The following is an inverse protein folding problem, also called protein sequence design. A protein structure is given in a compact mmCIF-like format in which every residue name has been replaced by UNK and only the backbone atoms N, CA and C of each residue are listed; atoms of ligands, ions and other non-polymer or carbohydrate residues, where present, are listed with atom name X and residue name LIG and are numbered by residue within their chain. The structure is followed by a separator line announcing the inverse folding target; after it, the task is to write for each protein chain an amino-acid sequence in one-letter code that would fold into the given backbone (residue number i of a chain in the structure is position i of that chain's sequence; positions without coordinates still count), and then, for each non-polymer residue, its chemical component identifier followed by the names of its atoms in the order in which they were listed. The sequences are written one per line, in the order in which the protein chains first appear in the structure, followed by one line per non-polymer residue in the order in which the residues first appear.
data_IF_768131117196
#
_entry.id   IF_768131117196
#
_cell.length_a   1.000
_cell.length_b   1.000
_cell.length_c   1.000
_cell.angle_alpha   90.00
_cell.angle_beta   90.00
_cell.angle_gamma   90.00
#
_symmetry.space_group_name_H-M   'P 1'
#
loop_
_entity.id
_entity.type
_entity.pdbx_description
1 polymer ?
#
# COMPACT_ATOMS: atom_id res chain seq x y z
N UNK A 1 35.49 -19.22 -12.43
CA UNK A 1 34.86 -18.97 -13.89
C UNK A 1 34.70 -20.75 -14.78
N UNK A 2 33.81 -21.03 -15.38
CA UNK A 2 33.96 -22.54 -15.94
C UNK A 2 33.63 -22.09 -17.25
N UNK A 3 33.79 -23.35 -18.47
CA UNK A 3 34.05 -23.20 -19.69
C UNK A 3 33.31 -24.54 -20.17
N UNK A 4 32.24 -24.04 -21.00
CA UNK A 4 31.55 -25.23 -21.64
C UNK A 4 31.90 -25.79 -23.23
N UNK A 5 31.85 -27.00 -23.60
CA UNK A 5 32.48 -27.06 -24.94
C UNK A 5 32.95 -28.49 -24.83
N UNK A 6 34.01 -29.00 -25.27
CA UNK A 6 34.99 -30.33 -25.69
C UNK A 6 35.99 -30.48 -24.61
N UNK A 7 36.56 -31.34 -23.96
CA UNK A 7 38.03 -31.40 -23.24
C UNK A 7 38.21 -32.60 -22.36
N UNK A 8 39.44 -32.54 -21.97
CA UNK A 8 39.50 -33.53 -20.85
C UNK A 8 39.80 -32.84 -19.69
N UNK A 9 39.74 -33.76 -18.46
CA UNK A 9 40.34 -32.92 -17.00
C UNK A 9 41.74 -33.43 -16.88
N UNK A 10 42.63 -33.08 -15.43
CA UNK A 10 43.69 -33.06 -15.30
C UNK A 10 43.58 -33.02 -13.62
N UNK A 11 44.51 -33.02 -13.23
CA UNK A 11 45.31 -33.06 -12.12
C UNK A 11 44.34 -31.43 -11.11
N UNK A 12 44.42 -30.55 -11.98
CA UNK A 12 43.73 -29.22 -11.51
C UNK A 12 42.40 -28.75 -12.37
N UNK A 13 42.08 -29.74 -13.45
CA UNK A 13 40.89 -29.09 -13.82
C UNK A 13 39.91 -30.41 -13.49
N UNK A 14 38.83 -30.75 -13.35
CA UNK A 14 37.49 -31.36 -13.54
C UNK A 14 37.00 -31.27 -14.93
N UNK A 15 36.31 -32.02 -15.30
CA UNK A 15 35.72 -32.06 -16.42
C UNK A 15 34.67 -33.23 -16.26
N UNK A 16 33.44 -32.77 -16.64
CA UNK A 16 32.14 -33.46 -16.55
C UNK A 16 31.18 -33.43 -17.57
N UNK A 17 30.16 -34.80 -17.58
CA UNK A 17 29.11 -33.99 -18.93
C UNK A 17 28.30 -33.13 -18.43
N UNK A 18 27.65 -32.14 -19.10
CA UNK A 18 27.05 -30.81 -18.91
C UNK A 18 25.48 -31.05 -18.50
N UNK A 19 25.21 -32.41 -19.20
CA UNK A 19 23.96 -32.98 -18.43
C UNK A 19 23.72 -33.19 -17.22
N UNK A 20 25.17 -33.79 -16.20
CA UNK A 20 25.06 -33.87 -15.04
C UNK A 20 24.97 -32.82 -13.76
N UNK A 21 25.41 -31.60 -14.87
CA UNK A 21 24.91 -29.97 -13.79
C UNK A 21 23.76 -29.31 -14.26
N UNK A 22 23.20 -30.17 -15.67
CA UNK A 22 21.71 -29.39 -15.97
C UNK A 22 21.55 -28.36 -16.12
N UNK A 23 22.61 -28.35 -17.40
CA UNK A 23 23.00 -27.38 -18.30
C UNK A 23 22.20 -27.69 -19.43
N UNK A 24 21.34 -27.27 -19.81
CA UNK A 24 20.65 -27.18 -21.55
C UNK A 24 21.11 -26.84 -22.13
N UNK A 25 22.75 -27.36 -22.97
CA UNK A 25 22.85 -26.37 -23.92
C UNK A 25 23.28 -27.67 -25.27
N UNK A 26 23.64 -27.35 -25.89
CA UNK A 26 24.46 -27.96 -27.59
C UNK A 26 25.93 -29.09 -26.72
N UNK A 27 27.11 -28.19 -25.75
CA UNK A 27 28.06 -28.16 -25.36
C UNK A 27 27.86 -29.36 -24.77
N UNK A 28 28.84 -30.54 -24.86
CA UNK A 28 28.90 -32.08 -24.12
C UNK A 28 29.40 -31.90 -22.69
N UNK A 29 30.34 -30.90 -22.46
CA UNK A 29 31.20 -30.90 -21.35
C UNK A 29 31.22 -29.68 -20.68
N UNK A 30 30.96 -29.45 -18.93
CA UNK A 30 31.80 -28.73 -18.23
C UNK A 30 32.57 -28.80 -17.94
N UNK A 31 33.51 -27.72 -17.80
CA UNK A 31 34.99 -28.06 -17.18
C UNK A 31 35.24 -26.95 -15.97
N UNK A 32 35.84 -26.79 -15.35
CA UNK A 32 35.95 -25.95 -14.15
C UNK A 32 37.40 -26.34 -12.82
N UNK A 33 37.98 -25.36 -13.23
CA UNK A 33 39.30 -25.69 -11.63
C UNK A 33 39.09 -26.16 -10.54
N UNK A 34 39.96 -27.11 -10.13
CA UNK A 34 40.02 -27.88 -8.74
C UNK A 34 40.23 -26.85 -7.38
N UNK A 35 40.91 -25.61 -8.12
CA UNK A 35 41.45 -25.01 -6.98
C UNK A 35 40.69 -23.27 -7.60
N UNK A 36 40.62 -22.35 -6.53
CA UNK A 36 40.04 -20.77 -6.73
C UNK A 36 41.38 -20.46 -7.49
N UNK A 37 41.47 -20.71 -8.50
CA UNK A 37 42.69 -20.23 -8.92
C UNK A 37 42.15 -19.25 -10.70
N UNK A 38 42.20 -18.07 -11.18
CA UNK A 38 41.93 -17.65 -12.58
C UNK A 38 42.72 -18.42 -13.78
N UNK A 39 42.18 -18.43 -14.73
CA UNK A 39 42.79 -19.62 -15.81
C UNK A 39 43.78 -18.11 -16.57
N UNK A 40 43.44 -17.09 -16.30
CA UNK A 40 44.33 -16.12 -16.88
C UNK A 40 44.66 -15.07 -16.02
N UNK A 41 46.17 -14.97 -16.48
CA UNK A 41 46.79 -14.18 -15.88
C UNK A 41 46.79 -12.76 -16.01
N UNK A 42 46.98 -11.77 -14.69
CA UNK A 42 46.28 -10.73 -14.02
C UNK A 42 45.01 -10.67 -13.87
N UNK A 43 44.30 -11.83 -13.56
CA UNK A 43 43.03 -11.26 -13.09
C UNK A 43 42.58 -11.90 -11.44
N UNK A 44 42.40 -11.48 -10.36
CA UNK A 44 42.32 -12.23 -9.22
C UNK A 44 40.59 -13.00 -8.90
N UNK A 45 40.97 -14.28 -8.60
CA UNK A 45 39.45 -14.80 -8.51
C UNK A 45 38.62 -14.13 -7.73
N UNK A 46 37.34 -14.51 -8.23
CA UNK A 46 36.10 -13.54 -7.30
C UNK A 46 35.30 -15.01 -6.97
N UNK A 47 34.49 -15.18 -6.12
CA UNK A 47 33.18 -16.10 -5.57
C UNK A 47 31.86 -15.40 -6.27
N UNK A 48 31.14 -15.41 -7.73
CA UNK A 48 30.31 -14.49 -7.76
C UNK A 48 29.66 -15.88 -8.98
N UNK A 49 29.24 -16.58 -8.41
CA UNK A 49 28.54 -17.60 -9.02
C UNK A 49 27.11 -17.75 -7.43
N UNK A 50 26.41 -17.90 -7.68
CA UNK A 50 25.05 -18.29 -6.89
C UNK A 50 25.29 -19.46 -5.51
N UNK A 51 25.49 -18.69 -4.61
CA UNK A 51 25.84 -19.54 -3.61
C UNK A 51 24.78 -20.45 -3.04
N UNK A 52 24.58 -21.35 -2.79
CA UNK A 52 23.46 -22.03 -2.30
C UNK A 52 22.40 -21.29 -1.04
N UNK A 53 23.37 -20.67 -0.52
CA UNK A 53 22.98 -19.59 0.52
C UNK A 53 22.02 -18.62 -0.03
N UNK A 54 22.77 -18.08 -1.52
CA UNK A 54 21.28 -17.08 -2.45
C UNK A 54 20.74 -17.67 -2.81
N UNK A 55 20.12 -18.82 -3.23
CA UNK A 55 19.41 -19.73 -3.55
C UNK A 55 18.28 -20.46 -2.64
N UNK A 56 18.73 -20.02 -1.54
CA UNK A 56 17.45 -19.72 -0.29
C UNK A 56 17.13 -19.01 -0.01
N UNK A 57 15.88 -18.50 -0.98
CA UNK A 57 15.42 -17.13 -0.46
C UNK A 57 13.75 -18.25 0.00
N UNK A 58 13.30 -17.34 1.64
CA UNK A 58 12.39 -17.66 2.22
C UNK A 58 11.16 -16.87 1.40
N UNK A 59 10.53 -18.71 0.61
CA UNK A 59 9.37 -18.39 0.03
C UNK A 59 8.62 -17.75 1.15
N UNK A 60 7.68 -16.83 1.26
CA UNK A 60 6.62 -16.33 1.82
C UNK A 60 5.11 -16.93 1.00
N UNK A 61 4.36 -17.40 1.33
CA UNK A 61 2.87 -18.09 0.90
C UNK A 61 2.08 -17.23 1.26
N UNK A 62 1.49 -16.26 1.51
CA UNK A 62 0.17 -15.53 1.31
C UNK A 62 -0.66 -16.59 1.33
N UNK A 63 -1.40 -17.71 1.79
CA UNK A 63 -2.83 -17.74 1.48
C UNK A 63 -4.05 -17.07 2.17
N UNK A 64 -4.21 -15.89 1.35
CA UNK A 64 -5.34 -15.07 1.93
C UNK A 64 -6.84 -15.94 1.86
N UNK A 65 -7.43 -16.55 2.94
CA UNK A 65 -8.77 -17.01 3.25
C UNK A 65 -9.57 -15.95 2.78
N UNK A 66 -10.12 -15.65 1.90
CA UNK A 66 -11.47 -14.45 2.56
C UNK A 66 -12.30 -15.18 3.29
N UNK A 67 -12.18 -13.70 4.31
CA UNK A 67 -12.77 -14.47 5.72
C UNK A 67 -14.43 -13.14 4.83
N UNK A 68 -14.75 -14.75 4.88
CA UNK A 68 -16.44 -14.93 4.84
C UNK A 68 -16.89 -13.87 5.97
N UNK A 69 -16.83 -13.30 5.96
CA UNK A 69 -17.90 -12.21 7.04
C UNK A 69 -16.71 -12.42 8.12
N UNK A 70 -15.95 -11.13 8.03
CA UNK A 70 -15.71 -10.19 9.27
C UNK A 70 -16.20 -8.96 8.39
N UNK A 71 -18.06 -8.92 8.70
CA UNK A 71 -18.09 -7.57 8.48
C UNK A 71 -17.67 -7.33 9.73
N UNK A 72 -16.60 -5.99 9.43
CA UNK A 72 -16.03 -4.93 9.95
C UNK A 72 -17.34 -4.59 11.11
N UNK A 73 -17.51 -4.71 12.48
CA UNK A 73 -18.53 -4.57 13.14
C UNK A 73 -19.54 -3.39 12.31
N UNK A 74 -20.43 -3.64 12.30
CA UNK A 74 -20.82 -2.47 11.29
C UNK A 74 -21.34 -1.12 11.96
N UNK A 75 -20.23 -0.04 12.15
CA UNK A 75 -20.47 0.90 13.45
C UNK A 75 -20.77 1.66 12.24
N UNK A 76 -21.93 2.68 12.52
CA UNK A 76 -22.54 3.95 11.50
C UNK A 76 -21.50 5.18 11.80
N UNK A 77 -20.89 5.44 10.93
CA UNK A 77 -19.99 6.54 10.59
C UNK A 77 -21.15 7.98 10.19
N UNK A 78 -21.72 8.33 11.30
CA UNK A 78 -22.27 9.77 10.66
C UNK A 78 -20.87 10.58 10.64
N UNK A 79 -21.74 11.61 9.37
CA UNK A 79 -21.19 12.71 8.85
C UNK A 79 -22.08 13.95 8.78
N UNK A 80 -21.87 14.94 9.74
CA UNK A 80 -22.58 16.14 9.50
C UNK A 80 -22.21 17.44 9.79
N UNK A 81 -23.06 18.31 9.49
CA UNK A 81 -22.15 19.50 8.95
C UNK A 81 -23.57 20.74 9.68
N UNK A 82 -23.28 21.41 10.36
CA UNK A 82 -23.99 22.50 11.45
C UNK A 82 -25.43 21.98 11.41
N UNK A 83 -25.72 21.00 12.34
CA UNK A 83 -27.31 20.92 12.74
C UNK A 83 -28.10 20.71 11.43
N UNK A 84 -27.92 20.20 10.26
CA UNK A 84 -28.22 19.93 8.61
C UNK A 84 -28.47 21.31 7.92
N UNK A 85 -27.52 22.20 8.24
CA UNK A 85 -27.42 22.71 7.07
C UNK A 85 -26.99 22.58 5.48
N UNK A 86 -27.08 22.66 4.79
CA UNK A 86 -26.45 22.71 3.29
C UNK A 86 -25.42 23.53 2.69
N UNK A 87 -25.60 24.78 3.32
CA UNK A 87 -24.61 25.88 2.90
C UNK A 87 -23.40 25.86 3.77
N UNK A 88 -22.25 26.14 2.89
CA UNK A 88 -21.03 26.24 3.43
C UNK A 88 -20.75 27.58 3.04
N UNK A 89 -20.54 28.80 3.99
CA UNK A 89 -20.09 30.10 3.86
C UNK A 89 -18.23 30.90 4.19
N UNK A 90 -17.68 29.73 4.70
CA UNK A 90 -16.37 29.64 4.73
C UNK A 90 -15.52 28.69 3.58
N UNK A 91 -14.25 28.88 3.42
CA UNK A 91 -13.07 27.98 2.41
C UNK A 91 -12.50 26.66 3.51
N UNK A 92 -13.05 26.85 5.07
CA UNK A 92 -12.48 26.19 5.85
C UNK A 92 -13.87 25.36 7.05
N UNK A 93 -14.54 24.79 6.29
CA UNK A 93 -15.95 24.47 7.08
C UNK A 93 -15.64 23.12 7.94
N UNK A 94 -16.28 23.34 9.27
CA UNK A 94 -15.87 22.72 10.22
C UNK A 94 -17.00 21.25 9.91
N UNK A 95 -16.80 20.16 9.92
CA UNK A 95 -17.51 18.87 9.94
C UNK A 95 -17.81 18.13 11.30
N UNK A 96 -18.83 17.35 11.67
CA UNK A 96 -18.56 16.35 12.67
C UNK A 96 -19.03 15.04 12.08
N UNK A 97 -17.89 14.42 12.72
CA UNK A 97 -17.88 12.63 12.47
C UNK A 97 -18.06 11.94 13.79
N UNK A 98 -19.30 11.36 13.62
CA UNK A 98 -19.60 10.51 14.94
C UNK A 98 -19.49 8.66 14.53
N UNK A 99 -18.54 7.75 14.85
CA UNK A 99 -18.47 6.60 14.92
C UNK A 99 -19.69 6.31 16.01
N UNK A 100 -21.23 5.79 15.44
CA UNK A 100 -21.88 5.58 16.80
C UNK A 100 -21.45 3.44 16.99
N UNK A 101 -21.82 3.29 18.25
CA UNK A 101 -21.56 2.32 18.58
C UNK A 101 -22.97 1.71 18.41
N UNK A 102 -22.98 0.18 17.42
CA UNK A 102 -24.02 -0.26 17.10
C UNK A 102 -24.40 -1.59 17.69
N UNK A 103 -23.33 -2.02 18.72
CA UNK A 103 -23.51 -3.46 19.26
C UNK A 103 -22.62 -3.11 20.83
N UNK A 104 -23.17 -3.53 21.87
CA UNK A 104 -22.69 -3.71 23.11
C UNK A 104 -21.03 -4.96 23.62
N UNK A 105 -20.58 -5.54 22.10
CA UNK A 105 -19.55 -6.25 22.25
C UNK A 105 -18.43 -6.14 21.05
N UNK A 106 -19.04 -4.66 20.69
CA UNK A 106 -18.20 -4.28 19.66
C UNK A 106 -16.56 -3.34 20.06
N UNK A 107 -15.97 -4.29 20.45
CA UNK A 107 -14.83 -3.12 21.01
C UNK A 107 -14.52 -3.07 19.51
N UNK A 108 -15.05 -2.78 18.94
CA UNK A 108 -14.18 -2.60 17.11
C UNK A 108 -12.81 -2.04 17.00
N UNK A 109 -11.83 -2.09 16.21
CA UNK A 109 -10.90 -1.88 15.74
C UNK A 109 -10.94 -0.49 15.58
N UNK A 110 -9.86 0.12 15.72
CA UNK A 110 -9.85 2.06 14.85
C UNK A 110 -10.78 1.84 13.61
N UNK A 111 -11.39 2.91 13.10
CA UNK A 111 -12.23 3.01 11.87
C UNK A 111 -10.77 4.19 11.11
N UNK A 112 -10.37 3.90 10.20
CA UNK A 112 -9.37 4.56 9.97
C UNK A 112 -10.22 5.34 8.86
N UNK A 113 -10.42 6.65 8.42
CA UNK A 113 -11.53 7.86 7.61
C UNK A 113 -10.62 8.53 7.10
N UNK A 114 -10.87 8.58 5.57
CA UNK A 114 -10.43 9.75 4.51
C UNK A 114 -11.64 10.49 4.55
N UNK A 115 -11.37 12.24 4.19
CA UNK A 115 -12.62 13.05 4.09
C UNK A 115 -11.96 13.77 2.96
N UNK A 116 -12.70 13.60 1.94
CA UNK A 116 -13.02 14.20 0.60
C UNK A 116 -14.28 15.11 -0.05
N UNK A 117 -14.12 16.33 -0.32
CA UNK A 117 -14.89 16.48 -1.07
C UNK A 117 -14.87 16.72 -2.53
N UNK A 118 -15.73 16.67 -3.33
CA UNK A 118 -15.83 16.06 -4.40
C UNK A 118 -16.82 16.91 -4.93
N UNK A 119 -16.35 17.28 -6.89
CA UNK A 119 -17.40 17.76 -7.25
C UNK A 119 -18.38 16.95 -8.11
N UNK A 120 -19.60 17.33 -8.85
CA UNK A 120 -20.33 16.48 -9.80
C UNK A 120 -19.42 15.87 -10.65
N UNK A 121 -18.28 15.75 -11.26
CA UNK A 121 -17.31 15.66 -12.00
C UNK A 121 -15.98 14.04 -10.96
N UNK A 122 -16.52 14.37 -9.87
CA UNK A 122 -15.89 13.20 -9.40
C UNK A 122 -14.43 13.72 -8.64
N UNK A 123 -13.76 15.24 -9.05
CA UNK A 123 -12.72 16.08 -9.15
C UNK A 123 -12.63 16.21 -7.38
N UNK A 124 -11.66 15.88 -6.56
CA UNK A 124 -11.17 16.40 -5.37
C UNK A 124 -11.45 18.55 -5.55
N UNK A 125 -12.17 19.03 -4.42
CA UNK A 125 -12.40 20.20 -3.99
C UNK A 125 -11.78 20.67 -3.36
N UNK A 126 -11.94 19.84 -2.06
CA UNK A 126 -11.30 20.21 -0.84
C UNK A 126 -11.16 18.44 0.02
N UNK A 127 -10.11 19.25 1.05
CA UNK A 127 -9.68 17.80 1.80
C UNK A 127 -9.43 18.18 3.12
N UNK A 128 -9.44 17.22 4.18
CA UNK A 128 -9.03 17.34 5.70
C UNK A 128 -7.79 18.22 5.62
N UNK A 129 -7.83 19.54 6.57
CA UNK A 129 -6.84 19.64 7.11
C UNK A 129 -6.35 19.08 7.64
N UNK A 130 -4.54 19.42 7.54
CA UNK A 130 -3.75 18.36 7.84
C UNK A 130 -3.75 18.92 9.39
N UNK A 131 -2.83 18.27 10.36
CA UNK A 131 -2.87 18.47 11.78
C UNK A 131 -4.07 17.50 12.29
N UNK A 132 -3.97 17.74 13.95
CA UNK A 132 -4.91 17.29 14.66
C UNK A 132 -6.22 17.79 14.56
N UNK A 133 -7.24 16.61 14.14
CA UNK A 133 -7.42 15.01 15.13
C UNK A 133 -7.10 14.00 13.72
N UNK A 134 -6.55 14.92 12.12
CA UNK A 134 -6.30 14.17 10.91
C UNK A 134 -4.70 14.31 11.02
N UNK A 135 -4.51 13.30 10.61
CA UNK A 135 -2.32 12.60 10.40
C UNK A 135 -1.66 13.19 9.49
N UNK A 136 -0.77 14.30 9.49
CA UNK A 136 -0.57 15.01 8.76
C UNK A 136 0.40 14.24 7.23
N UNK A 137 0.72 12.51 7.68
CA UNK A 137 1.24 11.95 7.08
C UNK A 137 0.48 11.17 5.93
N UNK A 138 -0.66 10.62 6.36
CA UNK A 138 -1.31 9.85 6.02
C UNK A 138 -3.18 10.75 5.28
N UNK A 139 -3.47 11.99 5.85
CA UNK A 139 -4.18 12.58 6.01
C UNK A 139 -5.58 11.92 6.06
N UNK A 140 -5.54 10.95 7.10
CA UNK A 140 -6.32 10.01 7.33
C UNK A 140 -6.71 10.48 8.91
N UNK A 141 -8.08 10.34 9.73
CA UNK A 141 -8.14 10.12 10.94
C UNK A 141 -8.65 8.87 11.46
N UNK A 142 -7.94 8.74 12.56
CA UNK A 142 -8.82 7.95 13.70
C UNK A 142 -9.35 7.38 14.34
N UNK A 143 -11.00 7.16 14.51
CA UNK A 143 -11.71 6.96 15.44
C UNK A 143 -12.35 5.62 15.92
N UNK A 144 -12.71 5.62 17.17
CA UNK A 144 -12.90 4.29 17.60
C UNK A 144 -14.64 3.98 17.51
N UNK A 145 -15.23 3.30 17.79
CA UNK A 145 -16.76 3.31 18.06
C UNK A 145 -17.18 4.34 19.73
N UNK A 146 -17.98 4.94 19.52
CA UNK A 146 -18.78 6.05 20.46
C UNK A 146 -18.04 7.22 20.17
N UNK A 147 -16.90 7.63 19.23
CA UNK A 147 -16.35 8.57 19.54
C UNK A 147 -16.95 9.90 18.23
N UNK A 148 -16.68 11.02 18.66
CA UNK A 148 -16.95 12.10 17.92
C UNK A 148 -15.85 13.04 18.23
N UNK A 149 -15.80 13.69 16.88
CA UNK A 149 -14.72 14.68 16.24
C UNK A 149 -14.92 15.74 15.13
N UNK A 150 -14.36 16.81 15.79
CA UNK A 150 -14.73 17.94 14.77
C UNK A 150 -13.71 17.95 13.41
N UNK A 151 -13.50 17.94 12.13
CA UNK A 151 -12.95 18.05 11.36
C UNK A 151 -12.74 19.37 10.42
N UNK A 152 -12.14 19.87 10.22
CA UNK A 152 -11.52 21.11 9.30
C UNK A 152 -11.45 21.02 8.08
N UNK A 153 -12.23 20.94 6.53
CA UNK A 153 -12.15 20.69 5.51
C UNK A 153 -11.46 21.86 4.96
N UNK A 154 -10.62 21.90 4.15
CA UNK A 154 -9.83 23.04 3.54
C UNK A 154 -10.33 22.93 2.02
N UNK A 155 -11.16 23.56 1.41
CA UNK A 155 -11.82 23.76 0.22
C UNK A 155 -10.69 24.45 -0.55
N UNK A 156 -10.55 24.24 -2.21
CA UNK A 156 -10.13 24.66 -2.90
C UNK A 156 -10.72 26.27 -2.99
N UNK A 157 -9.45 26.73 -3.08
CA UNK A 157 -9.58 28.22 -3.31
C UNK A 157 -10.53 29.15 -4.30
N UNK A 158 -10.63 28.24 -5.31
CA UNK A 158 -11.41 28.71 -6.55
C UNK A 158 -12.64 28.17 -7.11
N UNK A 159 -13.25 27.16 -6.26
CA UNK A 159 -13.95 26.21 -5.56
C UNK A 159 -15.41 27.22 -5.70
N UNK A 160 -16.27 26.95 -6.19
CA UNK A 160 -17.44 27.77 -5.92
C UNK A 160 -18.85 26.62 -6.62
N UNK A 161 -19.61 26.27 -6.00
CA UNK A 161 -20.57 25.53 -6.02
C UNK A 161 -20.76 24.30 -5.60
N UNK A 162 -21.53 23.45 -5.82
CA UNK A 162 -22.53 21.91 -4.86
C UNK A 162 -21.11 21.10 -5.14
N UNK A 163 -20.67 20.20 -3.75
CA UNK A 163 -20.08 18.95 -3.99
C UNK A 163 -20.51 18.40 -2.68
N UNK A 164 -20.23 16.64 -3.09
CA UNK A 164 -20.28 15.94 -1.67
C UNK A 164 -18.56 15.49 -0.92
N UNK A 165 -18.98 15.78 -0.04
CA UNK A 165 -18.22 15.38 0.97
C UNK A 165 -18.13 14.07 0.85
N UNK A 166 -17.50 13.07 1.23
CA UNK A 166 -17.45 11.39 1.60
C UNK A 166 -16.28 11.69 2.75
N UNK A 167 -17.08 10.70 3.54
CA UNK A 167 -16.21 9.61 4.34
C UNK A 167 -15.98 8.51 3.66
N UNK A 168 -14.74 7.88 3.73
CA UNK A 168 -14.32 6.72 3.01
C UNK A 168 -13.24 5.84 3.64
N UNK A 169 -13.37 4.75 3.48
CA UNK A 169 -12.23 3.54 4.10
C UNK A 169 -10.86 4.11 2.92
N UNK A 170 -9.70 4.42 3.73
CA UNK A 170 -8.68 4.72 2.49
C UNK A 170 -7.83 4.03 2.29
N UNK A 171 -8.15 2.44 1.87
CA UNK A 171 -7.98 1.41 1.79
C UNK A 171 -8.58 1.25 0.80
N UNK A 172 -9.81 0.36 0.99
CA UNK A 172 -11.07 0.08 -0.08
C UNK A 172 -11.87 1.02 -1.18
N UNK A 173 -11.34 2.55 -0.47
CA UNK A 173 -12.53 3.17 -0.89
C UNK A 173 -14.05 3.27 -0.75
N UNK A 174 -14.60 2.24 -0.37
CA UNK A 174 -15.70 2.30 0.76
C UNK A 174 -16.08 3.85 1.20
N UNK A 175 -17.49 3.92 0.72
CA UNK A 175 -18.07 5.13 1.25
C UNK A 175 -18.59 4.89 2.37
N UNK A 176 -18.15 5.46 3.84
CA UNK A 176 -18.63 5.23 5.09
C UNK A 176 -20.09 6.38 5.07
N UNK A 177 -19.92 7.40 4.59
CA UNK A 177 -21.25 8.57 4.81
C UNK A 177 -20.90 9.38 3.84
N UNK A 178 -21.99 9.84 3.22
CA UNK A 178 -21.91 11.11 2.32
C UNK A 178 -22.70 12.42 2.82
N UNK A 179 -22.29 13.70 2.86
CA UNK A 179 -22.99 14.64 2.57
C UNK A 179 -23.33 15.72 1.41
N UNK A 180 -23.87 15.94 0.84
CA UNK A 180 -24.29 17.21 -0.01
C UNK A 180 -24.26 18.15 0.41
N UNK A 181 -23.02 19.40 -0.33
CA UNK A 181 -23.08 20.92 0.41
C UNK A 181 -23.02 21.65 -0.90
N UNK A 182 -23.36 22.78 -0.40
CA UNK A 182 -23.24 23.86 -1.56
C UNK A 182 -22.18 25.50 -0.79
N UNK A 183 -21.70 25.75 -1.96
CA UNK A 183 -20.54 27.39 -1.43
C UNK A 183 -21.49 28.28 -1.39
N UNK A 184 -21.29 29.41 -0.75
CA UNK A 184 -21.84 30.24 -0.78
C UNK A 184 -20.65 31.58 0.51
N UNK A 185 -19.37 31.30 -0.61
CA UNK A 185 -18.78 32.48 0.40
C UNK A 185 -19.17 33.92 0.00
N UNK A 186 -18.96 34.69 1.32
CA UNK A 186 -19.11 36.24 1.47
C UNK A 186 -18.08 36.76 0.55
N UNK A 187 -18.09 37.22 -0.23
CA UNK A 187 -16.76 37.97 -0.97
C UNK A 187 -16.57 39.14 -0.46
#
# INVERSE_FOLDING_TARGET
RALLGTGSGDTQSFVIPAEKVGIRSNFQHFGAPRSLAPYRRGLSFFHGGPSLQEAIVPAITVAFQDQAGHEAAAANVLLTYKNGAKIVTTRLPVVDLTVENTELFSQGADFEILLEAQDSKGNVVGEARKGDPVDPATGTLSLKPGQHRQVTIRMDIEFEGKFTLKAFNPITMTTYASITLETDYAV
#
